data_IF_669919390981
#
_entry.id   IF_669919390981
#
_cell.length_a   1.000
_cell.length_b   1.000
_cell.length_c   1.000
_cell.angle_alpha   90.00
_cell.angle_beta   90.00
_cell.angle_gamma   90.00
#
_symmetry.space_group_name_H-M   'P 1'
#
loop_
_entity.id
_entity.type
_entity.pdbx_description
1 polymer ?
#
# COMPACT_ATOMS: atom_id res chain seq x y z
N UNK A 1 8.80 13.69 19.55
CA UNK A 1 7.86 13.82 18.81
C UNK A 1 8.47 14.08 17.49
N UNK A 2 9.92 13.79 16.76
CA UNK A 2 10.75 13.42 15.95
C UNK A 2 10.02 11.78 15.93
N UNK A 3 10.88 11.16 16.67
CA UNK A 3 10.87 9.91 16.03
C UNK A 3 9.29 9.08 16.20
N UNK A 4 8.20 10.18 16.69
CA UNK A 4 6.79 9.25 16.11
C UNK A 4 6.59 9.53 14.63
N UNK A 5 7.11 10.21 14.46
CA UNK A 5 6.92 11.42 12.60
C UNK A 5 7.78 10.07 11.70
N UNK A 6 9.17 9.79 12.14
CA UNK A 6 10.36 8.91 11.66
C UNK A 6 9.98 8.02 11.04
N UNK A 7 9.39 7.47 12.17
CA UNK A 7 8.71 5.77 12.18
C UNK A 7 7.06 5.91 11.31
N UNK A 8 6.81 6.40 11.19
CA UNK A 8 5.58 6.99 10.26
C UNK A 8 5.49 7.21 9.13
N UNK A 9 6.56 7.74 8.62
CA UNK A 9 7.16 7.88 7.59
C UNK A 9 7.59 6.47 7.30
N UNK A 10 8.61 6.05 7.50
CA UNK A 10 9.11 4.63 7.44
C UNK A 10 7.95 3.57 6.86
N UNK A 11 6.56 3.70 7.45
CA UNK A 11 5.52 3.10 7.80
C UNK A 11 5.39 3.14 6.37
N UNK A 12 4.87 4.67 6.10
CA UNK A 12 4.04 5.13 5.05
C UNK A 12 5.04 4.09 3.54
N UNK A 13 6.40 4.76 3.80
CA UNK A 13 6.98 3.91 2.46
C UNK A 13 7.65 2.48 2.43
N UNK A 14 6.98 2.03 3.51
CA UNK A 14 7.15 0.83 3.56
C UNK A 14 5.22 0.04 2.91
N UNK A 15 4.60 0.83 3.16
CA UNK A 15 3.67 0.13 2.43
C UNK A 15 3.35 0.97 0.89
N UNK A 16 4.38 1.91 0.60
CA UNK A 16 4.34 2.68 -0.68
C UNK A 16 5.05 1.24 -1.41
N UNK A 17 6.09 0.83 -1.16
CA UNK A 17 6.92 -0.06 -1.66
C UNK A 17 6.01 -1.49 -1.76
N UNK A 18 5.55 -2.31 -0.80
CA UNK A 18 4.80 -2.89 -0.75
C UNK A 18 3.82 -2.83 -1.84
N UNK A 19 2.95 -2.24 -1.99
CA UNK A 19 1.93 -1.86 -3.05
C UNK A 19 2.73 -1.73 -4.65
N UNK A 20 3.80 -1.11 -4.71
CA UNK A 20 4.37 -0.96 -6.41
C UNK A 20 4.89 -2.48 -6.38
N UNK A 21 5.54 -2.82 -5.35
CA UNK A 21 6.95 -4.22 -5.86
C UNK A 21 5.76 -5.02 -6.55
N UNK A 22 5.97 -5.88 -7.61
CA UNK A 22 5.64 -6.98 -8.21
C UNK A 22 5.83 -8.40 -7.48
N UNK A 23 4.45 -8.73 -6.45
CA UNK A 23 4.75 -9.68 -5.08
C UNK A 23 5.81 -11.29 -6.44
N UNK A 24 6.73 -11.60 -5.76
CA UNK A 24 7.18 -12.67 -5.96
C UNK A 24 8.55 -12.25 -6.36
N UNK A 25 9.08 -11.01 -6.98
CA UNK A 25 10.34 -10.17 -7.42
C UNK A 25 11.26 -9.83 -6.28
N UNK A 26 10.97 -9.89 -4.44
CA UNK A 26 11.24 -9.07 -3.78
C UNK A 26 12.56 -10.15 -3.25
N UNK A 27 13.58 -10.48 -3.16
CA UNK A 27 14.10 -10.95 -2.21
C UNK A 27 14.50 -10.68 -1.41
N UNK A 28 14.31 -11.17 -0.17
CA UNK A 28 14.70 -12.48 0.22
C UNK A 28 13.20 -13.41 -0.08
N UNK A 29 12.27 -12.50 0.04
CA UNK A 29 10.09 -12.47 0.64
C UNK A 29 9.55 -12.39 -0.61
N UNK A 30 9.50 -13.53 -1.33
CA UNK A 30 9.01 -13.61 -2.55
C UNK A 30 7.32 -13.50 -2.17
N UNK A 31 6.85 -13.44 -1.06
CA UNK A 31 5.57 -13.15 -0.42
C UNK A 31 5.02 -11.20 -0.40
N UNK A 32 6.60 -10.27 -0.45
CA UNK A 32 6.03 -8.94 -0.51
C UNK A 32 5.80 -8.93 -1.59
N UNK A 33 5.19 -7.60 -1.47
CA UNK A 33 4.78 -6.99 -2.80
C UNK A 33 3.17 -7.03 -3.12
N UNK A 34 2.38 -6.58 -4.34
CA UNK A 34 0.63 -6.80 -4.62
C UNK A 34 1.20 -7.50 -6.26
N UNK A 35 -0.24 -7.72 -6.33
CA UNK A 35 -0.56 -7.82 -7.91
C UNK A 35 -1.11 -7.00 -8.56
N UNK A 36 -1.19 -5.61 -7.90
CA UNK A 36 -2.09 -5.06 -8.78
C UNK A 36 -2.06 -4.20 -9.76
N UNK A 37 -1.71 -4.85 -10.58
CA UNK A 37 -1.14 -4.06 -12.04
C UNK A 37 -1.93 -5.30 -12.79
N UNK A 38 -2.68 -6.54 -12.47
CA UNK A 38 -3.50 -6.86 -12.61
C UNK A 38 -5.13 -6.82 -12.43
N UNK A 39 -5.10 -5.69 -11.02
CA UNK A 39 -6.60 -5.47 -11.04
C UNK A 39 -6.77 -3.68 -11.82
N UNK A 40 -6.09 -3.28 -12.75
CA UNK A 40 -6.06 -2.04 -13.75
C UNK A 40 -7.53 -1.96 -13.54
N UNK A 41 -8.25 -1.12 -13.35
CA UNK A 41 -10.00 -0.58 -13.79
C UNK A 41 -10.57 -1.29 -12.50
N UNK A 42 -10.32 -2.60 -11.36
CA UNK A 42 -11.06 -2.57 -11.00
C UNK A 42 -10.82 -2.60 -9.58
N UNK A 43 -10.99 -1.54 -8.83
CA UNK A 43 -11.10 -1.40 -7.52
C UNK A 43 -11.18 -1.93 -6.38
N UNK A 44 -12.34 -2.81 -6.54
CA UNK A 44 -12.42 -3.85 -5.66
C UNK A 44 -11.64 -4.60 -5.48
N UNK A 45 -10.78 -5.38 -6.69
CA UNK A 45 -9.78 -5.89 -6.69
C UNK A 45 -8.75 -5.54 -6.34
N UNK A 46 -8.55 -4.15 -6.15
CA UNK A 46 -7.34 -3.94 -6.20
C UNK A 46 -7.09 -3.75 -4.51
N UNK A 47 -8.49 -3.00 -3.83
CA UNK A 47 -8.03 -2.83 -2.46
C UNK A 47 -7.92 -4.39 -1.70
N UNK A 48 -8.55 -5.72 -2.62
CA UNK A 48 -8.43 -7.30 -1.92
C UNK A 48 -6.82 -7.26 -1.78
N UNK A 49 -6.05 -6.51 -3.20
CA UNK A 49 -4.50 -7.01 -3.14
C UNK A 49 -3.78 -6.39 -2.45
N UNK A 50 -4.33 -4.88 -2.23
CA UNK A 50 -3.65 -4.41 -1.17
C UNK A 50 -3.69 -4.63 -0.02
N UNK A 51 -5.07 -4.61 0.43
CA UNK A 51 -5.02 -5.50 2.06
C UNK A 51 -4.04 -6.56 2.02
N UNK A 52 -3.92 -7.44 0.91
CA UNK A 52 -3.03 -8.53 1.24
C UNK A 52 -1.43 -8.37 1.47
N UNK A 53 -1.27 -7.78 0.92
CA UNK A 53 0.06 -6.97 0.87
C UNK A 53 0.58 -6.27 1.66
N UNK A 54 -0.32 -5.61 2.44
CA UNK A 54 0.12 -4.65 3.78
C UNK A 54 -0.36 -5.84 5.12
N UNK A 55 -1.23 -7.08 4.99
CA UNK A 55 -1.64 -7.62 5.95
C UNK A 55 -0.62 -8.34 7.01
N UNK A 56 0.53 -7.99 6.80
CA UNK A 56 1.63 -8.36 7.72
C UNK A 56 2.39 -7.14 8.48
N UNK A 57 1.82 -5.93 7.92
CA UNK A 57 2.36 -5.06 8.36
C UNK A 57 1.83 -4.24 10.18
N UNK A 58 2.25 -4.71 10.50
CA UNK A 58 1.37 -4.17 12.48
C UNK A 58 1.00 -2.26 12.79
N UNK A 59 -0.22 -2.67 13.14
CA UNK A 59 -0.61 -1.20 13.44
C UNK A 59 -1.18 -0.25 11.98
N UNK A 60 -1.29 -1.52 10.69
CA UNK A 60 -1.81 -0.24 9.59
C UNK A 60 -2.97 -1.51 9.13
N UNK A 61 -3.80 -0.60 8.85
CA UNK A 61 -5.31 -1.22 8.15
C UNK A 61 -5.75 -0.11 6.93
N UNK A 62 -6.03 -1.09 5.92
CA UNK A 62 -6.47 -0.29 4.57
C UNK A 62 -7.96 0.05 4.47
N UNK A 63 -8.69 1.27 5.04
CA UNK A 63 -9.93 1.19 4.90
C UNK A 63 -10.52 1.33 3.39
N UNK A 64 -10.09 1.97 1.97
CA UNK A 64 -10.04 2.22 0.51
C UNK A 64 -9.16 2.43 -0.54
N UNK A 65 -9.15 2.20 -1.37
CA UNK A 65 -8.32 2.58 -2.39
C UNK A 65 -9.50 3.02 -3.85
N UNK A 66 -8.77 4.17 -4.29
CA UNK A 66 -9.09 4.79 -5.57
C UNK A 66 -8.10 5.45 -6.78
N UNK A 67 -8.66 4.41 -8.16
CA UNK A 67 -7.61 4.71 -8.94
C UNK A 67 -7.86 5.68 -10.32
N UNK A 68 -6.88 6.62 -10.35
CA UNK A 68 -6.73 7.64 -10.96
C UNK A 68 -6.15 7.59 -12.43
N UNK A 69 -7.43 7.09 -13.23
CA UNK A 69 -6.61 6.28 -14.55
C UNK A 69 -5.44 7.46 -15.26
N UNK A 70 -5.93 8.82 -15.15
CA UNK A 70 -5.25 9.68 -16.15
C UNK A 70 -3.87 10.14 -15.50
N UNK A 71 -3.65 9.66 -14.58
CA UNK A 71 -2.29 10.03 -13.80
C UNK A 71 -1.74 9.02 -13.30
N UNK A 72 -2.12 7.53 -13.29
CA UNK A 72 -1.78 6.15 -13.62
C UNK A 72 -1.56 6.22 -11.82
N UNK A 73 -2.85 6.70 -10.79
CA UNK A 73 -2.21 7.00 -9.39
C UNK A 73 -3.15 6.31 -8.84
N UNK A 74 -2.74 5.02 -7.61
CA UNK A 74 -3.43 4.64 -6.73
C UNK A 74 -3.48 6.03 -5.33
N UNK A 75 -4.36 6.06 -4.83
CA UNK A 75 -4.44 6.43 -3.64
C UNK A 75 -5.11 5.46 -2.58
N UNK A 76 -4.05 4.92 -1.97
CA UNK A 76 -4.59 4.13 -0.72
C UNK A 76 -4.98 5.09 0.79
N UNK A 77 -6.06 4.58 1.38
CA UNK A 77 -6.54 5.15 2.42
C UNK A 77 -6.26 4.42 3.77
N UNK A 78 -5.39 4.79 4.72
CA UNK A 78 -4.57 3.73 5.49
C UNK A 78 -5.41 4.07 6.67
N UNK A 79 -5.50 3.56 7.97
CA UNK A 79 -5.34 3.80 9.31
C UNK A 79 -3.96 3.44 9.82
N UNK A 80 -2.87 4.29 10.71
CA UNK A 80 -1.58 3.91 11.05
C UNK A 80 -1.61 4.28 12.57
N UNK A 81 -1.63 3.67 13.47
CA UNK A 81 -1.74 3.57 14.86
C UNK A 81 -3.15 4.35 15.37
N UNK A 82 -4.35 3.92 14.71
CA UNK A 82 -5.53 4.91 14.44
C UNK A 82 -5.63 6.21 14.09
N UNK A 83 -4.33 6.34 13.34
CA UNK A 83 -4.25 7.88 12.53
C UNK A 83 -4.78 7.79 10.78
N UNK A 84 -5.77 8.42 10.78
CA UNK A 84 -6.13 8.67 9.20
C UNK A 84 -5.16 8.84 8.35
N UNK A 85 -4.05 8.30 7.12
CA UNK A 85 -3.35 8.59 6.78
C UNK A 85 -3.35 8.20 4.85
N UNK A 86 -3.06 9.02 4.00
CA UNK A 86 -2.68 8.21 2.49
C UNK A 86 -1.60 8.01 2.22
N UNK A 87 -1.82 6.85 1.33
CA UNK A 87 -0.20 6.24 0.61
C UNK A 87 -0.62 6.66 -1.12
N UNK A 88 0.23 7.07 -1.43
CA UNK A 88 0.19 7.15 -3.02
C UNK A 88 0.94 6.54 -3.73
N UNK A 89 0.81 5.85 -4.85
CA UNK A 89 1.82 4.94 -5.43
C UNK A 89 1.16 4.79 -7.38
N UNK A 90 2.17 5.14 -7.56
CA UNK A 90 2.18 5.14 -9.64
C UNK A 90 2.58 4.24 -9.91
N UNK A 91 1.87 3.79 -11.03
CA UNK A 91 1.94 2.66 -11.41
C UNK A 91 1.27 2.21 -13.06
#
# INVERSE_FOLDING_TARGET
MSDINEKTTDIINLCRSAVYCEKGEFYPDKNFGSRIHEAKGNERLMLSFIRMALSKLDGVYVKNVTYTKNDNLITVDVLINNEERQVYVVI
#
